data_IF_833696084457
#
_entry.id   IF_833696084457
#
_cell.length_a   1.000
_cell.length_b   1.000
_cell.length_c   1.000
_cell.angle_alpha   90.00
_cell.angle_beta   90.00
_cell.angle_gamma   90.00
#
_symmetry.space_group_name_H-M   'P 1'
#
loop_
_entity.id
_entity.type
_entity.pdbx_description
1 polymer ?
#
# COMPACT_ATOMS: atom_id res chain seq x y z
N UNK A 1 -5.55 7.00 -17.29
CA UNK A 1 -4.94 5.70 -16.53
C UNK A 1 -5.74 5.94 -14.90
N UNK A 2 -6.58 5.57 -14.06
CA UNK A 2 -7.24 5.66 -13.24
C UNK A 2 -6.20 4.78 -12.29
N UNK A 3 -5.49 5.66 -11.32
CA UNK A 3 -4.82 5.27 -9.99
C UNK A 3 -5.57 4.18 -9.31
N UNK A 4 -5.01 3.41 -8.87
CA UNK A 4 -5.61 2.19 -7.97
C UNK A 4 -5.97 2.42 -6.65
N UNK A 5 -5.13 3.83 -5.86
CA UNK A 5 -5.26 4.56 -4.73
C UNK A 5 -6.72 5.31 -4.90
N UNK A 6 -6.87 6.16 -5.93
CA UNK A 6 -7.87 6.70 -6.26
C UNK A 6 -9.08 6.01 -6.76
N UNK A 7 -8.84 4.54 -6.99
CA UNK A 7 -10.39 3.94 -7.46
C UNK A 7 -10.78 3.33 -5.67
N UNK A 8 -9.80 3.40 -4.24
CA UNK A 8 -10.56 2.93 -3.49
C UNK A 8 -10.04 4.17 -2.65
N UNK A 9 -10.65 5.30 -3.05
CA UNK A 9 -10.38 6.58 -1.82
C UNK A 9 -9.01 7.34 -1.27
N UNK A 10 -8.37 6.42 -1.31
CA UNK A 10 -6.90 6.76 -1.00
C UNK A 10 -5.99 7.75 -1.66
N UNK A 11 -4.94 7.76 -1.01
CA UNK A 11 -3.91 8.62 -1.89
C UNK A 11 -2.63 7.73 -1.43
N UNK A 12 -1.11 8.68 -1.74
CA UNK A 12 0.07 8.19 -1.17
C UNK A 12 0.49 8.27 0.26
N UNK A 13 -0.03 9.24 0.72
CA UNK A 13 0.24 9.69 2.48
C UNK A 13 -0.55 8.25 2.69
N UNK A 14 -1.59 7.82 2.50
CA UNK A 14 -2.03 6.93 3.76
C UNK A 14 -1.49 5.87 3.15
N UNK A 15 -0.96 5.29 1.74
CA UNK A 15 -0.55 3.93 1.32
C UNK A 15 1.02 4.36 2.28
N UNK A 16 1.74 4.71 2.64
CA UNK A 16 2.53 5.01 3.44
C UNK A 16 2.86 5.05 4.94
N UNK A 17 1.81 5.78 5.45
CA UNK A 17 1.29 5.53 6.90
C UNK A 17 0.96 3.56 6.80
N UNK A 18 0.30 3.36 6.39
CA UNK A 18 -0.78 2.02 6.51
C UNK A 18 0.94 1.09 6.03
N UNK A 19 1.88 1.07 5.38
CA UNK A 19 2.98 0.37 4.68
C UNK A 19 3.97 0.68 6.12
N UNK A 20 4.08 1.64 6.71
CA UNK A 20 4.59 1.70 8.37
C UNK A 20 4.39 1.35 9.65
N UNK A 21 3.25 0.79 9.50
CA UNK A 21 2.53 -0.41 10.47
C UNK A 21 3.17 -1.74 10.47
N UNK A 22 3.46 -1.92 9.20
CA UNK A 22 4.34 -3.30 8.37
C UNK A 22 5.85 -3.44 8.62
N UNK A 23 6.62 -2.19 9.46
CA UNK A 23 7.68 -2.17 9.24
C UNK A 23 8.40 -1.73 8.09
N UNK A 24 7.65 -1.42 7.02
CA UNK A 24 8.29 -0.74 5.39
C UNK A 24 8.23 0.43 5.21
N UNK A 25 9.73 1.27 5.79
CA UNK A 25 9.67 2.42 5.35
C UNK A 25 10.15 3.01 4.06
N UNK A 26 10.75 1.60 3.52
CA UNK A 26 11.20 2.54 1.46
C UNK A 26 9.95 1.63 0.92
N UNK A 27 9.27 2.09 0.18
CA UNK A 27 8.67 1.63 -0.56
C UNK A 27 9.08 0.95 -1.95
N UNK A 28 10.55 1.38 -2.49
CA UNK A 28 11.25 0.85 -3.09
C UNK A 28 11.72 -0.96 -2.88
N UNK A 29 11.41 -0.64 -1.66
CA UNK A 29 11.71 -2.68 -1.26
C UNK A 29 10.56 -3.36 -1.49
N UNK A 30 9.42 -2.66 -1.83
CA UNK A 30 7.89 -3.69 -2.35
C UNK A 30 8.17 -4.09 -3.68
N UNK A 31 7.78 -5.30 -3.96
CA UNK A 31 7.68 -5.82 -5.66
C UNK A 31 5.84 -5.76 -5.84
N UNK A 32 5.23 -6.42 -4.69
CA UNK A 32 3.92 -5.85 -5.06
C UNK A 32 2.90 -5.89 -3.65
N UNK A 33 1.88 -4.60 -3.56
CA UNK A 33 1.05 -4.82 -2.55
C UNK A 33 -0.26 -4.68 -3.18
N UNK A 34 -1.10 -5.47 -2.35
CA UNK A 34 -2.55 -5.60 -2.40
C UNK A 34 -3.41 -5.53 -1.55
N UNK A 35 -4.50 -4.60 -1.70
CA UNK A 35 -5.55 -4.10 -0.23
C UNK A 35 -6.94 -4.73 -0.54
N UNK A 36 -7.32 -5.76 0.51
CA UNK A 36 -8.09 -6.34 0.67
C UNK A 36 -9.42 -5.67 1.16
N UNK A 37 -10.76 -6.29 0.52
CA UNK A 37 -11.92 -5.76 0.95
C UNK A 37 -11.85 -5.40 2.99
N UNK A 38 -10.91 -5.79 3.61
CA UNK A 38 -11.29 -6.24 5.06
C UNK A 38 -9.74 -5.11 5.33
N UNK A 39 -9.84 -3.84 4.81
CA UNK A 39 -8.53 -3.24 5.47
C UNK A 39 -7.33 -3.57 5.23
N UNK A 40 -7.05 -4.94 5.02
CA UNK A 40 -5.69 -5.16 5.16
C UNK A 40 -4.68 -4.96 3.52
N UNK A 41 -3.64 -4.48 4.18
CA UNK A 41 -2.33 -4.94 3.12
C UNK A 41 -1.56 -6.41 3.32
N UNK A 42 -1.77 -6.92 2.18
CA UNK A 42 -0.65 -7.96 1.45
C UNK A 42 0.63 -7.61 1.10
N UNK A 43 1.42 -7.52 1.41
CA UNK A 43 3.19 -6.84 0.85
C UNK A 43 4.21 -8.57 0.96
N UNK A 44 4.19 -8.17 -0.64
CA UNK A 44 5.51 -8.75 -1.16
C UNK A 44 6.82 -8.31 -1.36
N UNK A 45 7.69 -8.26 -0.50
CA UNK A 45 8.94 -7.69 -0.82
C UNK A 45 9.89 -7.96 -1.42
N UNK A 46 10.92 -7.24 -2.08
CA UNK A 46 11.99 -7.86 -2.94
C UNK A 46 13.43 -8.51 -2.08
#
# INVERSE_FOLDING_TARGET
MEDNLEHIGKNDEWLKEELAKYNVLDINDIFLVEYSNDDKLFIVKK
#
